data_IF_372477099148
#
_entry.id   IF_372477099148
#
_cell.length_a   1.000
_cell.length_b   1.000
_cell.length_c   1.000
_cell.angle_alpha   90.00
_cell.angle_beta   90.00
_cell.angle_gamma   90.00
#
_symmetry.space_group_name_H-M   'P 1'
#
loop_
_entity.id
_entity.type
_entity.pdbx_description
1 polymer ?
#
# COMPACT_ATOMS: atom_id res chain seq x y z
N UNK A 1 11.71 0.63 -25.39
CA UNK A 1 10.43 0.46 -25.37
C UNK A 1 9.79 0.60 -24.48
N UNK A 2 9.32 1.86 -24.30
CA UNK A 2 8.08 2.83 -23.07
C UNK A 2 6.86 1.45 -23.34
N UNK A 3 7.07 0.17 -21.73
CA UNK A 3 5.78 0.24 -21.86
C UNK A 3 5.37 1.12 -20.89
N UNK A 4 4.46 1.88 -20.83
CA UNK A 4 3.38 2.89 -20.74
C UNK A 4 2.51 1.84 -20.05
N UNK A 5 2.93 1.41 -19.19
CA UNK A 5 1.66 0.67 -18.45
C UNK A 5 0.89 1.82 -18.05
N UNK A 6 -0.45 2.02 -18.76
CA UNK A 6 -1.46 3.34 -18.66
C UNK A 6 -2.47 2.49 -17.33
N UNK A 7 -2.23 1.98 -16.79
CA UNK A 7 -3.14 1.32 -15.58
C UNK A 7 -3.53 2.40 -15.15
N UNK A 8 -4.88 2.77 -15.34
CA UNK A 8 -5.62 4.17 -14.37
C UNK A 8 -5.61 4.32 -12.98
N UNK A 9 -5.33 4.72 -12.30
CA UNK A 9 -4.67 4.90 -10.56
C UNK A 9 -6.19 4.48 -9.87
N UNK A 10 -7.29 4.89 -10.53
CA UNK A 10 -8.69 4.63 -9.85
C UNK A 10 -8.25 2.77 -9.80
N UNK A 11 -8.14 2.03 -10.97
CA UNK A 11 -8.33 0.56 -11.00
C UNK A 11 -7.77 0.17 -10.31
N UNK A 12 -5.93 0.53 -10.44
CA UNK A 12 -4.65 -0.05 -9.45
C UNK A 12 -5.30 -0.20 -8.12
N UNK A 13 -5.91 1.31 -7.53
CA UNK A 13 -6.11 1.58 -6.25
C UNK A 13 -7.27 0.33 -5.86
N UNK A 14 -8.00 0.15 -6.67
CA UNK A 14 -9.15 -0.85 -6.78
C UNK A 14 -8.65 -2.31 -6.29
N UNK A 15 -7.71 -2.77 -6.63
CA UNK A 15 -6.78 -3.94 -7.27
C UNK A 15 -5.94 -3.97 -5.54
N UNK A 16 -5.92 -2.91 -4.93
CA UNK A 16 -5.00 -3.04 -3.92
C UNK A 16 -6.21 -3.06 -2.58
N UNK A 17 -6.78 -2.33 -2.45
CA UNK A 17 -7.99 -2.48 -1.30
C UNK A 17 -8.40 -4.31 -1.59
N UNK A 18 -8.73 -4.58 -2.45
CA UNK A 18 -9.33 -6.10 -2.68
C UNK A 18 -8.02 -7.25 -2.36
N UNK A 19 -7.20 -6.75 -2.88
CA UNK A 19 -6.42 -7.79 -2.48
C UNK A 19 -5.66 -7.69 -0.63
N UNK A 20 -5.75 -6.47 -0.40
CA UNK A 20 -5.47 -5.86 0.83
C UNK A 20 -6.55 -7.04 2.16
N UNK A 21 -7.58 -6.96 1.61
CA UNK A 21 -8.93 -7.19 2.42
C UNK A 21 -8.91 -9.14 1.96
N UNK A 22 -8.88 -9.81 1.20
CA UNK A 22 -8.44 -10.71 0.78
C UNK A 22 -7.31 -11.71 1.96
N UNK A 23 -6.36 -10.84 1.86
CA UNK A 23 -5.35 -11.49 2.57
C UNK A 23 -5.71 -11.52 3.98
N UNK A 24 -6.22 -10.11 4.36
CA UNK A 24 -6.35 -9.81 6.19
C UNK A 24 -7.64 -10.86 6.14
N UNK A 25 -8.28 -11.21 5.70
CA UNK A 25 -9.55 -12.06 5.85
C UNK A 25 -8.94 -13.78 5.93
N UNK A 26 -8.08 -13.97 5.10
CA UNK A 26 -7.22 -15.12 5.16
C UNK A 26 -6.54 -15.63 6.69
N UNK A 27 -5.76 -14.40 6.44
CA UNK A 27 -4.50 -14.85 7.58
C UNK A 27 -5.65 -14.51 9.36
N UNK A 28 -6.02 -14.04 9.36
CA UNK A 28 -7.21 -13.44 9.97
C UNK A 28 -8.00 -15.32 10.61
N UNK A 29 -8.43 -15.45 9.83
CA UNK A 29 -9.18 -16.83 9.80
C UNK A 29 -8.33 -18.32 10.19
N UNK A 30 -6.68 -18.29 9.20
CA UNK A 30 -5.51 -18.59 9.88
C UNK A 30 -5.59 -18.67 11.29
N UNK A 31 -5.11 -17.45 11.67
CA UNK A 31 -4.88 -17.08 13.16
C UNK A 31 -5.73 -17.60 13.76
N UNK A 32 -6.73 -17.41 13.41
CA UNK A 32 -8.31 -17.89 15.02
C UNK A 32 -7.85 -19.60 14.88
N UNK A 33 -7.68 -20.04 13.84
CA UNK A 33 -7.91 -21.75 13.94
C UNK A 33 -6.88 -22.17 14.09
N UNK A 34 -5.48 -21.60 14.24
CA UNK A 34 -4.59 -21.83 15.02
C UNK A 34 -4.17 -21.31 16.10
N UNK A 35 -4.80 -20.16 16.44
CA UNK A 35 -5.06 -20.41 18.23
C UNK A 35 -5.99 -21.45 18.72
N UNK A 36 -6.88 -21.66 18.06
CA UNK A 36 -7.84 -23.08 18.78
C UNK A 36 -7.17 -24.29 18.51
N UNK A 37 -6.62 -24.95 17.92
CA UNK A 37 -5.67 -25.91 17.97
C UNK A 37 -4.72 -25.98 18.79
N UNK A 38 -3.75 -24.37 18.81
CA UNK A 38 -2.69 -24.46 19.83
C UNK A 38 -3.56 -24.31 21.40
N UNK A 39 -4.51 -24.24 21.41
CA UNK A 39 -5.58 -23.50 23.00
C UNK A 39 -5.41 -25.74 23.37
N UNK A 40 -5.79 -26.00 22.55
CA UNK A 40 -6.62 -27.29 22.60
C UNK A 40 -5.40 -28.65 23.01
N UNK A 41 -4.74 -28.41 22.14
CA UNK A 41 -3.35 -29.11 22.40
C UNK A 41 -2.52 -29.18 23.46
N UNK A 42 -1.93 -27.67 24.04
CA UNK A 42 -0.83 -27.73 25.21
C UNK A 42 -1.77 -26.42 26.06
N UNK A 43 -2.94 -26.89 26.57
CA UNK A 43 -3.64 -25.63 27.24
C UNK A 43 -3.72 -24.35 27.53
N UNK A 44 -3.06 -23.93 26.41
CA UNK A 44 -2.73 -22.32 26.47
C UNK A 44 -1.53 -21.69 26.23
N UNK A 45 -1.61 -20.64 26.08
CA UNK A 45 -0.21 -19.82 25.45
C UNK A 45 0.00 -19.77 23.83
N UNK A 46 0.65 -18.84 23.62
CA UNK A 46 0.66 -17.87 22.28
C UNK A 46 1.90 -18.93 21.45
N UNK A 47 1.63 -19.59 20.20
CA UNK A 47 2.44 -20.35 19.39
C UNK A 47 2.76 -18.99 18.77
N UNK A 48 4.14 -18.79 18.18
CA UNK A 48 5.41 -17.75 16.84
C UNK A 48 4.21 -17.88 15.74
N UNK A 49 3.29 -19.11 14.96
CA UNK A 49 3.43 -19.23 14.09
C UNK A 49 1.47 -18.28 13.93
N UNK A 50 1.13 -18.92 15.31
CA UNK A 50 -0.33 -17.18 15.62
C UNK A 50 0.05 -16.17 15.98
N UNK A 51 1.26 -16.14 15.89
CA UNK A 51 1.50 -14.41 16.44
C UNK A 51 2.06 -13.80 15.25
N UNK A 52 2.52 -14.95 14.26
CA UNK A 52 3.40 -14.48 13.05
C UNK A 52 2.18 -14.18 12.21
N UNK A 53 0.87 -15.32 11.63
CA UNK A 53 -0.18 -14.70 10.92
C UNK A 53 -1.37 -13.53 11.95
N UNK A 54 -1.32 -13.56 12.63
CA UNK A 54 -2.02 -12.54 13.33
C UNK A 54 -1.55 -10.86 13.33
N UNK A 55 0.06 -10.69 13.19
CA UNK A 55 0.98 -9.84 12.91
C UNK A 55 0.60 -9.31 11.24
N UNK A 56 0.63 -10.77 10.15
CA UNK A 56 0.48 -10.47 9.07
C UNK A 56 -1.27 -9.62 9.17
N UNK A 57 -2.23 -10.15 9.13
CA UNK A 57 -3.90 -9.69 9.35
C UNK A 57 -3.49 -8.19 10.03
N UNK A 58 -2.26 -7.76 11.13
CA UNK A 58 -2.88 -6.72 11.10
C UNK A 58 -2.09 -5.71 10.76
N UNK A 59 -0.95 -6.13 9.66
CA UNK A 59 -0.48 -5.08 8.76
C UNK A 59 -1.46 -4.84 7.84
N UNK A 60 -1.84 -6.17 7.61
CA UNK A 60 -2.90 -5.80 6.48
C UNK A 60 -4.07 -5.33 6.49
N UNK A 61 -4.58 -4.82 7.66
CA UNK A 61 -5.58 -4.16 8.51
C UNK A 61 -5.49 -2.85 8.33
N UNK A 62 -4.13 -2.46 8.70
CA UNK A 62 -3.36 -0.82 9.01
C UNK A 62 -3.50 -0.53 7.30
N UNK A 63 -2.92 -1.10 6.76
CA UNK A 63 -3.02 -0.94 4.83
C UNK A 63 -4.34 -0.45 4.53
N UNK A 64 -5.52 -1.22 4.86
CA UNK A 64 -6.64 -0.71 4.32
C UNK A 64 -7.33 0.51 5.13
N UNK A 65 -6.77 0.63 6.83
CA UNK A 65 -6.94 1.82 7.03
C UNK A 65 -6.25 2.91 6.65
N UNK A 66 -5.20 3.20 6.07
CA UNK A 66 -4.35 3.85 5.57
C UNK A 66 -4.87 4.57 4.25
N UNK A 67 -5.55 3.25 3.01
CA UNK A 67 -5.98 3.37 1.81
C UNK A 67 -7.26 4.85 2.40
N UNK A 68 -8.10 4.14 3.31
CA UNK A 68 -9.44 5.12 3.83
C UNK A 68 -8.86 6.64 4.18
N UNK A 69 -7.58 6.52 4.77
CA UNK A 69 -6.90 8.12 5.26
C UNK A 69 -6.50 8.52 3.90
N UNK A 70 -5.91 7.80 2.83
CA UNK A 70 -5.32 8.12 1.66
C UNK A 70 -6.54 9.12 1.05
N UNK A 71 -7.84 8.44 0.78
CA UNK A 71 -9.02 9.00 -0.06
C UNK A 71 -9.36 9.71 0.78
N UNK A 72 -9.48 10.53 1.76
CA UNK A 72 -9.68 12.17 2.42
C UNK A 72 -8.76 13.22 2.30
N UNK A 73 -7.57 12.57 2.06
CA UNK A 73 -6.08 13.28 2.70
C UNK A 73 -6.30 14.13 0.79
N UNK A 74 -6.41 15.63 0.54
CA UNK A 74 -6.21 16.40 -0.56
C UNK A 74 -4.80 16.73 -0.91
N UNK A 75 -3.89 17.01 0.51
CA UNK A 75 -3.11 17.31 0.13
C UNK A 75 -1.86 16.35 -0.54
N UNK A 76 -1.28 16.53 -1.55
CA UNK A 76 -0.36 15.40 -1.81
C UNK A 76 0.58 14.72 -1.73
N UNK A 77 1.29 16.14 -0.70
CA UNK A 77 2.64 15.85 -0.20
C UNK A 77 2.26 14.86 0.66
N UNK A 78 1.09 14.92 1.85
CA UNK A 78 0.72 13.79 3.00
C UNK A 78 -0.10 12.64 2.10
N UNK A 79 -0.44 12.54 0.70
CA UNK A 79 -0.61 11.38 0.20
C UNK A 79 0.63 10.64 -0.25
N UNK A 80 1.65 11.42 -0.42
CA UNK A 80 2.75 10.81 -0.70
C UNK A 80 3.60 9.76 0.16
N UNK A 81 3.61 10.78 1.46
CA UNK A 81 4.08 9.89 2.96
C UNK A 81 2.81 8.66 3.12
N UNK A 82 1.84 8.49 3.07
CA UNK A 82 1.10 7.36 3.49
C UNK A 82 1.43 6.10 2.22
N UNK A 83 1.32 6.72 0.90
CA UNK A 83 1.39 5.70 0.06
C UNK A 83 3.11 5.28 0.46
N UNK A 84 3.90 5.83 0.90
CA UNK A 84 5.14 5.08 1.34
C UNK A 84 5.34 4.50 2.13
N UNK A 85 4.51 4.55 3.12
CA UNK A 85 4.09 3.81 4.11
C UNK A 85 3.31 2.50 4.03
N UNK A 86 2.61 2.57 3.24
CA UNK A 86 1.69 1.37 2.55
C UNK A 86 2.71 0.62 1.77
N UNK A 87 3.40 1.17 0.86
CA UNK A 87 4.24 0.10 -0.16
C UNK A 87 5.11 -0.79 1.29
N UNK A 88 6.05 0.18 1.92
CA UNK A 88 7.22 -0.81 3.38
C UNK A 88 6.06 -1.61 3.73
N UNK A 89 4.67 -1.31 3.95
CA UNK A 89 3.77 -2.47 4.83
C UNK A 89 4.12 -3.78 3.67
N UNK A 90 3.12 -3.47 3.05
CA UNK A 90 2.48 -4.18 2.04
C UNK A 90 4.11 -5.32 1.22
N UNK A 91 5.09 -4.47 0.96
CA UNK A 91 6.12 -5.16 0.62
C UNK A 91 7.36 -6.18 1.94
N UNK A 92 7.05 -5.75 3.34
CA UNK A 92 7.36 -6.35 4.45
C UNK A 92 6.39 -7.72 4.21
N UNK A 93 5.26 -7.65 4.54
CA UNK A 93 4.63 -8.78 4.09
C UNK A 93 4.60 -9.93 2.87
N UNK A 94 5.19 -9.25 2.24
CA UNK A 94 5.71 -9.94 0.31
C UNK A 94 6.49 -10.88 1.20
N UNK A 95 7.81 -10.14 1.52
CA UNK A 95 8.71 -10.63 2.03
C UNK A 95 8.88 -11.81 2.95
N UNK A 96 8.21 -11.19 4.00
CA UNK A 96 7.58 -12.56 5.08
C UNK A 96 7.10 -13.68 4.40
N UNK A 97 6.00 -13.61 3.51
CA UNK A 97 5.41 -14.91 3.18
C UNK A 97 6.38 -15.66 2.31
N UNK A 98 6.76 -15.26 1.16
CA UNK A 98 7.68 -15.33 0.78
C UNK A 98 9.26 -16.56 1.71
N UNK A 99 10.19 -15.64 2.53
CA UNK A 99 10.83 -16.34 3.37
C UNK A 99 10.23 -17.51 4.29
N UNK A 100 9.32 -16.93 4.84
CA UNK A 100 9.10 -18.31 5.95
C UNK A 100 7.87 -19.44 5.24
N UNK A 101 7.79 -19.32 4.24
CA UNK A 101 6.74 -20.22 3.62
C UNK A 101 5.15 -20.26 3.94
N UNK A 102 4.93 -19.60 4.39
CA UNK A 102 3.83 -19.42 5.30
C UNK A 102 2.64 -19.50 4.56
N UNK A 103 2.21 -19.41 3.38
CA UNK A 103 1.23 -19.47 2.74
C UNK A 103 1.60 -19.97 1.53
N UNK A 104 0.06 -20.73 0.80
CA UNK A 104 0.08 -21.06 -0.96
C UNK A 104 0.68 -19.84 -1.40
N UNK A 105 1.33 -20.00 -3.12
CA UNK A 105 1.53 -19.29 -3.74
C UNK A 105 0.89 -18.22 -4.57
N UNK A 106 -0.61 -18.70 -4.16
CA UNK A 106 -1.54 -17.79 -4.44
C UNK A 106 -1.41 -16.65 -3.63
N UNK A 107 -0.96 -16.89 -2.74
CA UNK A 107 -1.22 -15.16 -1.50
C UNK A 107 0.04 -14.75 -1.54
N UNK A 108 1.00 -15.78 -1.80
CA UNK A 108 2.54 -14.66 -2.26
C UNK A 108 2.27 -13.74 -3.70
N UNK A 109 1.88 -14.12 -4.90
CA UNK A 109 1.00 -13.40 -5.95
C UNK A 109 0.24 -12.77 -6.03
N UNK A 110 -0.59 -13.04 -4.74
CA UNK A 110 -1.43 -11.38 -4.61
C UNK A 110 -0.77 -10.30 -3.42
N UNK A 111 0.20 -10.73 -2.44
CA UNK A 111 0.74 -10.00 -2.17
C UNK A 111 1.63 -8.89 -3.22
N UNK A 112 2.20 -9.69 -3.38
CA UNK A 112 3.45 -9.26 -4.78
C UNK A 112 2.44 -8.25 -5.60
N UNK A 113 1.55 -8.38 -6.00
CA UNK A 113 0.49 -7.43 -6.89
C UNK A 113 0.00 -6.42 -6.18
N UNK A 114 -0.36 -6.66 -4.79
CA UNK A 114 -0.56 -5.07 -4.20
C UNK A 114 0.57 -4.19 -3.63
N UNK A 115 1.81 -4.65 -3.67
CA UNK A 115 3.01 -4.20 -3.69
C UNK A 115 3.28 -3.23 -5.04
N UNK A 116 3.10 -3.77 -6.13
CA UNK A 116 3.35 -3.21 -7.13
C UNK A 116 2.09 -2.29 -7.27
N UNK A 117 0.93 -2.89 -7.60
CA UNK A 117 -0.22 -1.38 -7.57
C UNK A 117 -0.18 -0.03 -7.03
N UNK A 118 0.61 -0.62 -5.94
CA UNK A 118 0.84 0.45 -4.67
C UNK A 118 1.91 1.29 -5.12
N UNK A 119 2.62 0.71 -5.85
CA UNK A 119 4.01 1.45 -6.40
C UNK A 119 3.65 1.94 -7.30
N UNK A 120 2.88 2.09 -8.61
CA UNK A 120 2.44 2.29 -9.77
C UNK A 120 1.78 3.48 -9.22
N UNK A 121 0.78 3.29 -8.16
CA UNK A 121 -0.03 4.65 -7.18
C UNK A 121 0.91 5.94 -6.98
N UNK A 122 2.17 5.51 -6.51
CA UNK A 122 2.92 6.01 -5.84
C UNK A 122 4.08 6.82 -7.18
N UNK A 123 4.24 6.11 -8.20
CA UNK A 123 4.68 7.21 -9.01
C UNK A 123 3.91 7.80 -10.14
N UNK A 124 2.53 7.57 -10.04
CA UNK A 124 2.02 8.16 -10.69
C UNK A 124 1.58 10.17 -9.89
N UNK A 125 1.65 9.52 -8.69
CA UNK A 125 1.16 10.84 -7.44
C UNK A 125 2.46 11.72 -7.52
N UNK A 126 4.30 10.83 -7.94
CA UNK A 126 5.21 11.83 -7.92
C UNK A 126 4.94 12.84 -8.86
N UNK A 127 4.49 12.13 -10.27
CA UNK A 127 4.45 12.76 -11.41
C UNK A 127 3.55 14.06 -11.42
N UNK A 128 2.90 13.82 -10.64
CA UNK A 128 1.31 14.73 -10.80
C UNK A 128 1.98 15.89 -9.76
N UNK A 129 2.78 15.78 -8.73
CA UNK A 129 3.50 16.84 -7.65
C UNK A 129 4.31 17.40 -8.48
N UNK A 130 4.89 16.86 -9.49
CA UNK A 130 6.93 17.54 -10.25
C UNK A 130 5.60 18.59 -11.44
N UNK A 131 4.53 17.72 -12.02
CA UNK A 131 3.74 18.87 -12.80
C UNK A 131 3.34 20.23 -12.31
N UNK A 132 2.40 19.74 -10.81
CA UNK A 132 2.55 20.84 -10.05
C UNK A 132 3.27 22.26 -9.89
N UNK A 133 4.51 21.77 -9.69
CA UNK A 133 5.52 22.30 -8.97
C UNK A 133 5.48 23.14 -10.19
N UNK A 134 5.81 22.01 -11.32
CA UNK A 134 6.51 23.14 -13.00
C UNK A 134 5.37 24.36 -13.00
N UNK A 135 4.15 24.07 -13.25
CA UNK A 135 2.85 25.28 -13.09
C UNK A 135 3.38 25.92 -12.21
N UNK A 136 3.54 26.15 -11.27
CA UNK A 136 3.64 27.00 -10.34
C UNK A 136 4.92 27.91 -10.66
N UNK A 137 5.76 27.71 -10.80
CA UNK A 137 7.09 27.95 -11.58
C UNK A 137 6.43 29.18 -12.71
N UNK A 138 6.22 28.05 -13.80
CA UNK A 138 5.56 29.04 -15.14
C UNK A 138 4.33 29.94 -14.50
N UNK A 139 3.77 30.23 -13.58
CA UNK A 139 2.66 31.34 -13.44
C UNK A 139 3.81 32.69 -12.60
N UNK A 140 4.88 32.20 -12.05
CA UNK A 140 5.49 33.01 -10.87
C UNK A 140 6.20 33.58 -12.17
N UNK A 141 7.00 33.03 -13.25
CA UNK A 141 7.85 33.72 -14.25
C UNK A 141 6.69 34.24 -14.72
N UNK A 142 5.49 34.59 -15.29
CA UNK A 142 4.84 35.22 -15.67
C UNK A 142 4.55 36.34 -15.48
N UNK A 143 4.01 36.25 -14.21
CA UNK A 143 3.86 36.98 -13.30
C UNK A 143 5.22 38.38 -13.07
N UNK A 144 6.21 37.70 -12.74
CA UNK A 144 7.45 38.40 -12.73
C UNK A 144 7.93 39.66 -14.37
N UNK A 145 7.55 38.62 -15.27
CA UNK A 145 7.48 39.44 -16.54
C UNK A 145 6.50 40.46 -16.35
N UNK A 146 5.01 40.52 -16.28
CA UNK A 146 4.19 41.29 -16.11
C UNK A 146 4.59 42.62 -15.41
N UNK A 147 5.11 41.85 -14.09
CA UNK A 147 5.92 43.65 -13.35
C UNK A 147 6.76 44.14 -14.19
N UNK A 148 7.74 43.76 -14.53
CA UNK A 148 8.84 43.98 -15.39
C UNK A 148 8.12 45.30 -16.49
N UNK A 149 7.42 44.51 -17.39
CA UNK A 149 6.75 45.73 -18.48
C UNK A 149 5.90 46.57 -17.88
N UNK A 150 5.69 46.89 -16.35
CA UNK A 150 4.97 47.79 -15.90
C UNK A 150 5.94 48.85 -15.59
N UNK A 151 7.21 48.90 -15.40
CA UNK A 151 8.13 50.10 -15.17
C UNK A 151 8.62 50.05 -16.60
#
# INVERSE_FOLDING_TARGET
MDIKLKIKPKVAYLISIFSALIIFLFFSYKAVIAYLIHRELYGGGLDILVLLRASIAGIMFLLILLFIQFMKIKDLKSQRTILRGMFVGSTSVFVTLVALKLSSIYFIILTGISSLTILVILFSLIDQIKEEKNTLTDKEIYLLQKLAKKK
#
